data_IF_984676845312
#
_entry.id   IF_984676845312
#
_cell.length_a   1.000
_cell.length_b   1.000
_cell.length_c   1.000
_cell.angle_alpha   90.00
_cell.angle_beta   90.00
_cell.angle_gamma   90.00
#
_symmetry.space_group_name_H-M   'P 1'
#
loop_
_entity.id
_entity.type
_entity.pdbx_description
1 polymer ?
#
# COMPACT_ATOMS: atom_id res chain seq x y z
N UNK A 1 -5.41 22.23 -63.79
CA UNK A 1 -5.10 20.92 -64.13
C UNK A 1 -4.35 20.87 -62.84
N UNK A 2 -5.38 19.31 -62.45
CA UNK A 2 -5.48 18.34 -61.72
C UNK A 2 -3.93 17.43 -61.35
N UNK A 3 -3.27 17.45 -60.07
CA UNK A 3 -3.28 15.94 -59.62
C UNK A 3 -3.14 15.72 -58.38
N UNK A 4 -4.03 14.36 -57.90
CA UNK A 4 -4.49 14.02 -56.51
C UNK A 4 -3.25 12.99 -56.77
N UNK A 5 -2.60 12.53 -54.91
CA UNK A 5 -2.06 11.66 -54.88
C UNK A 5 -1.93 11.54 -53.22
N UNK A 6 -2.30 10.46 -52.26
CA UNK A 6 -3.22 10.08 -51.35
C UNK A 6 -1.62 9.38 -51.02
N UNK A 7 -1.23 9.29 -49.89
CA UNK A 7 -0.56 8.00 -49.28
C UNK A 7 -0.51 8.39 -47.62
N UNK A 8 -0.97 7.44 -47.05
CA UNK A 8 -1.44 7.60 -45.40
C UNK A 8 -0.10 6.83 -45.05
N UNK A 9 0.69 6.84 -43.58
CA UNK A 9 1.93 6.29 -43.37
C UNK A 9 1.64 6.70 -41.76
N UNK A 10 0.86 6.13 -40.99
CA UNK A 10 0.91 5.56 -39.63
C UNK A 10 2.23 4.97 -39.15
N UNK A 11 3.20 5.79 -38.95
CA UNK A 11 4.50 5.32 -38.22
C UNK A 11 3.93 5.00 -36.56
N UNK A 12 3.92 4.10 -35.85
CA UNK A 12 4.28 3.47 -34.67
C UNK A 12 5.59 3.90 -34.05
N UNK A 13 6.04 5.04 -33.24
CA UNK A 13 7.03 4.76 -32.55
C UNK A 13 7.35 4.27 -31.27
N UNK A 14 7.88 3.10 -31.13
CA UNK A 14 8.00 2.33 -30.07
C UNK A 14 8.83 2.76 -29.15
N UNK A 15 8.18 2.96 -27.82
CA UNK A 15 8.85 3.33 -26.83
C UNK A 15 10.01 1.90 -26.45
N UNK A 16 11.52 2.55 -26.56
CA UNK A 16 12.47 1.75 -25.78
C UNK A 16 12.72 1.64 -24.67
N UNK A 17 12.00 0.70 -24.19
CA UNK A 17 13.08 0.97 -22.31
C UNK A 17 14.29 0.80 -22.22
N UNK A 18 15.20 1.67 -21.78
CA UNK A 18 16.16 1.47 -21.25
C UNK A 18 16.17 0.98 -19.68
N UNK A 19 16.51 -0.47 -20.31
CA UNK A 19 17.10 -1.37 -18.61
C UNK A 19 18.37 -0.68 -17.96
N UNK A 20 18.71 -0.03 -17.38
CA UNK A 20 19.59 0.04 -16.29
C UNK A 20 19.68 -1.00 -15.73
N UNK A 21 20.84 -1.98 -15.59
CA UNK A 21 21.20 -2.65 -15.10
C UNK A 21 22.24 -2.17 -13.29
N UNK A 22 21.16 -2.47 -12.54
CA UNK A 22 21.84 -1.79 -10.68
C UNK A 22 22.75 -2.99 -10.66
N UNK A 23 24.20 -3.09 -10.54
CA UNK A 23 25.04 -3.62 -9.90
C UNK A 23 25.25 -3.73 -8.45
N UNK A 24 23.92 -4.77 -7.55
CA UNK A 24 24.18 -4.37 -6.29
C UNK A 24 25.45 -5.02 -5.91
N UNK A 25 26.40 -4.61 -4.60
CA UNK A 25 27.37 -4.63 -4.43
C UNK A 25 27.10 -5.76 -2.74
N UNK A 26 27.00 -6.80 -2.73
CA UNK A 26 26.55 -7.84 -1.53
C UNK A 26 27.54 -7.61 -0.44
N UNK A 27 27.77 -6.61 0.62
CA UNK A 27 28.32 -6.63 1.63
C UNK A 27 27.24 -7.88 3.13
N UNK A 28 28.34 -8.63 3.23
CA UNK A 28 27.50 -9.72 4.34
C UNK A 28 27.99 -9.41 5.09
N UNK A 29 26.75 -9.35 6.32
CA UNK A 29 27.15 -9.50 7.68
C UNK A 29 26.00 -10.52 8.28
N UNK A 30 26.50 -11.47 8.76
CA UNK A 30 26.13 -12.78 9.23
C UNK A 30 24.98 -12.37 10.62
N UNK A 31 24.30 -12.49 10.83
CA UNK A 31 23.74 -12.50 12.37
C UNK A 31 23.24 -13.99 12.52
N UNK A 32 23.69 -14.42 13.41
CA UNK A 32 23.34 -15.62 14.35
C UNK A 32 22.19 -15.34 14.90
N UNK A 33 21.38 -16.92 14.31
CA UNK A 33 19.92 -16.78 15.17
C UNK A 33 20.50 -17.99 16.15
N UNK A 34 20.04 -17.93 17.43
CA UNK A 34 20.05 -18.62 18.38
C UNK A 34 18.87 -19.23 18.74
N UNK A 35 18.79 -20.79 18.43
CA UNK A 35 17.92 -21.77 18.73
C UNK A 35 18.03 -22.18 20.09
N UNK A 36 17.02 -21.70 21.25
CA UNK A 36 16.88 -22.13 22.40
C UNK A 36 16.03 -23.23 22.25
N UNK A 37 16.44 -24.67 22.57
CA UNK A 37 15.47 -25.48 22.06
C UNK A 37 15.20 -26.04 23.63
N UNK A 38 13.67 -26.23 23.93
CA UNK A 38 13.15 -26.35 25.13
C UNK A 38 12.99 -28.01 25.40
N UNK A 39 13.49 -28.82 25.82
CA UNK A 39 13.38 -30.33 25.99
C UNK A 39 12.19 -30.33 27.03
N UNK A 40 11.20 -30.82 26.86
CA UNK A 40 10.78 -31.37 27.95
C UNK A 40 10.59 -32.74 27.96
N UNK A 41 11.16 -33.45 29.16
CA UNK A 41 11.22 -34.95 29.16
C UNK A 41 9.82 -35.34 30.11
N UNK A 42 9.64 -36.51 29.20
CA UNK A 42 8.76 -37.20 29.70
C UNK A 42 9.08 -38.29 30.70
N UNK A 43 8.31 -38.33 31.82
CA UNK A 43 8.87 -39.42 32.72
C UNK A 43 8.15 -40.46 32.56
N UNK A 44 7.90 -41.58 32.61
CA UNK A 44 7.20 -42.71 32.81
C UNK A 44 7.16 -43.52 33.87
N UNK A 45 6.01 -43.76 34.59
CA UNK A 45 6.00 -44.26 36.04
C UNK A 45 4.98 -45.31 35.74
N UNK A 46 5.59 -46.82 35.68
CA UNK A 46 4.97 -48.13 35.50
C UNK A 46 4.65 -48.19 37.10
N UNK A 47 2.98 -48.99 37.01
CA UNK A 47 2.62 -49.19 38.35
C UNK A 47 2.12 -50.71 38.25
N UNK A 48 2.27 -52.00 38.35
CA UNK A 48 1.45 -52.93 38.38
C UNK A 48 0.60 -53.34 39.43
N UNK A 49 -0.33 -53.94 39.23
CA UNK A 49 -1.42 -54.16 40.19
C UNK A 49 -1.77 -55.68 39.72
N UNK A 50 -1.61 -56.73 40.23
CA UNK A 50 -2.10 -57.88 40.06
C UNK A 50 -2.97 -58.16 40.83
N UNK A 51 -4.15 -59.09 40.89
CA UNK A 51 -4.91 -60.19 41.21
C UNK A 51 -6.66 -59.90 41.77
N UNK A 52 -7.09 -60.76 41.31
CA UNK A 52 -7.12 -62.22 41.07
C UNK A 52 -8.30 -62.96 40.96
N UNK A 53 -8.68 -63.99 41.21
CA UNK A 53 -9.62 -65.36 40.46
C UNK A 53 -10.48 -65.19 41.58
N UNK A 54 -12.12 -65.46 41.78
CA UNK A 54 -12.77 -66.31 42.56
C UNK A 54 -13.95 -66.70 41.49
N UNK A 55 -13.86 -68.43 41.45
CA UNK A 55 -14.65 -68.94 40.79
C UNK A 55 -15.84 -69.53 42.01
N UNK A 56 -17.18 -69.68 41.75
CA UNK A 56 -17.90 -70.51 42.41
C UNK A 56 -19.43 -70.76 41.63
N UNK A 57 -19.43 -71.41 40.97
CA UNK A 57 -19.96 -73.09 40.90
C UNK A 57 -21.72 -73.27 41.06
N UNK A 58 -22.27 -73.35 39.98
CA UNK A 58 -23.44 -74.52 39.77
C UNK A 58 -25.00 -73.98 40.77
N UNK A 59 -25.98 -73.84 39.68
CA UNK A 59 -27.57 -74.54 40.05
C UNK A 59 -28.04 -74.72 39.35
N UNK A 60 -28.58 -75.72 38.50
CA UNK A 60 -29.82 -76.05 36.99
C UNK A 60 -30.87 -76.35 38.45
N UNK A 61 -32.24 -75.64 37.69
CA UNK A 61 -32.79 -77.22 37.22
C UNK A 61 -33.23 -76.53 35.78
N UNK A 62 -34.16 -77.91 35.12
CA UNK A 62 -34.60 -77.87 34.00
C UNK A 62 -35.52 -76.98 33.87
N UNK A 63 -36.03 -76.89 32.55
CA UNK A 63 -37.39 -76.68 31.27
C UNK A 63 -38.47 -75.99 31.55
N UNK A 64 -38.95 -75.06 30.35
CA UNK A 64 -40.01 -75.13 29.82
C UNK A 64 -39.68 -74.59 28.28
N UNK A 65 -40.30 -74.90 27.23
CA UNK A 65 -40.19 -74.76 26.04
C UNK A 65 -41.30 -73.62 25.48
N UNK A 66 -40.82 -72.29 25.53
CA UNK A 66 -42.16 -71.68 24.62
C UNK A 66 -40.99 -71.15 23.49
N UNK A 67 -41.59 -70.93 22.72
CA UNK A 67 -40.42 -71.06 21.16
C UNK A 67 -41.45 -69.46 20.89
N UNK A 68 -41.09 -68.70 21.56
CA UNK A 68 -41.12 -66.80 20.96
C UNK A 68 -40.57 -66.38 19.70
N UNK A 69 -40.56 -66.41 18.77
CA UNK A 69 -40.09 -65.94 17.20
C UNK A 69 -39.76 -64.00 17.69
N UNK A 70 -38.89 -63.96 18.47
CA UNK A 70 -38.86 -62.53 17.78
C UNK A 70 -37.84 -62.33 16.55
N UNK A 71 -38.67 -61.99 15.48
CA UNK A 71 -38.26 -61.13 14.87
C UNK A 71 -37.57 -60.01 15.32
N UNK A 72 -36.65 -59.70 15.21
CA UNK A 72 -35.65 -58.38 15.60
C UNK A 72 -35.44 -57.87 13.84
N UNK A 73 -36.41 -57.39 13.60
CA UNK A 73 -36.30 -55.80 12.99
C UNK A 73 -34.78 -54.93 13.04
N UNK A 74 -33.82 -55.33 12.74
CA UNK A 74 -32.69 -54.69 12.59
C UNK A 74 -33.31 -53.30 12.05
N UNK A 75 -33.55 -51.86 13.02
CA UNK A 75 -33.97 -50.41 12.35
C UNK A 75 -32.43 -50.42 11.86
N UNK A 76 -32.84 -50.20 10.51
CA UNK A 76 -31.46 -49.92 9.51
C UNK A 76 -31.07 -48.15 9.97
N UNK A 77 -30.47 -47.81 10.53
CA UNK A 77 -29.29 -46.98 11.28
C UNK A 77 -29.71 -46.18 9.75
N UNK A 78 -30.72 -45.28 9.80
CA UNK A 78 -30.49 -43.65 8.68
C UNK A 78 -28.91 -43.77 8.52
N UNK A 79 -28.53 -43.67 7.56
CA UNK A 79 -26.88 -43.11 7.60
C UNK A 79 -27.07 -41.47 7.46
N UNK A 80 -26.17 -41.08 8.55
CA UNK A 80 -25.76 -39.84 8.71
C UNK A 80 -25.34 -39.12 7.47
N UNK A 81 -26.06 -38.19 7.06
CA UNK A 81 -25.59 -37.07 5.86
C UNK A 81 -24.00 -36.41 6.12
N UNK A 82 -23.29 -36.31 5.24
CA UNK A 82 -21.86 -36.20 6.04
C UNK A 82 -21.70 -34.56 6.07
N UNK A 83 -21.20 -33.87 6.36
CA UNK A 83 -20.94 -32.36 6.70
C UNK A 83 -20.42 -31.85 5.44
N UNK A 84 -20.92 -30.70 5.08
CA UNK A 84 -20.51 -29.78 3.62
C UNK A 84 -20.68 -28.55 3.63
N UNK A 85 -19.64 -28.13 3.15
CA UNK A 85 -19.86 -26.40 3.06
C UNK A 85 -20.82 -25.96 2.23
N UNK A 86 -21.52 -25.01 2.99
CA UNK A 86 -22.17 -24.57 2.21
C UNK A 86 -21.98 -23.07 1.61
N UNK A 87 -21.50 -22.03 1.98
CA UNK A 87 -20.45 -21.12 1.46
C UNK A 87 -19.73 -20.67 2.34
N UNK A 88 -19.00 -19.58 1.56
CA UNK A 88 -17.95 -19.00 2.12
C UNK A 88 -17.93 -17.68 1.97
N UNK A 89 -17.70 -16.92 3.35
CA UNK A 89 -17.80 -15.52 2.50
C UNK A 89 -16.35 -14.80 3.29
N UNK A 90 -15.31 -13.84 2.11
CA UNK A 90 -15.95 -13.59 0.73
C UNK A 90 -16.21 -15.03 -0.27
N UNK A 91 -16.83 -14.78 -1.15
CA UNK A 91 -17.55 -15.67 -2.00
C UNK A 91 -15.78 -16.15 -2.89
N UNK A 92 -15.96 -17.45 -3.12
CA UNK A 92 -14.81 -17.91 -4.29
C UNK A 92 -14.84 -17.03 -5.52
N UNK A 93 -13.81 -16.69 -5.88
CA UNK A 93 -13.25 -15.48 -7.04
C UNK A 93 -13.59 -14.19 -6.74
N UNK A 94 -14.09 -14.21 -5.23
CA UNK A 94 -14.41 -12.45 -5.00
C UNK A 94 -12.93 -11.55 -5.47
N UNK A 95 -12.84 -10.36 -6.00
CA UNK A 95 -11.81 -9.06 -5.99
C UNK A 95 -11.76 -8.51 -5.50
N UNK A 96 -12.89 -7.69 -4.64
CA UNK A 96 -12.64 -6.51 -4.27
C UNK A 96 -13.35 -6.52 -2.42
N UNK A 97 -12.63 -8.11 -1.61
CA UNK A 97 -13.01 -7.63 -0.26
C UNK A 97 -12.11 -7.31 0.42
N UNK A 98 -13.30 -6.76 1.29
CA UNK A 98 -12.10 -5.58 2.16
C UNK A 98 -11.42 -6.49 3.43
N UNK A 99 -9.83 -6.57 3.41
CA UNK A 99 -8.96 -7.53 4.12
C UNK A 99 -9.29 -7.45 5.55
N UNK A 100 -9.99 -6.33 6.21
CA UNK A 100 -10.25 -6.33 7.47
C UNK A 100 -11.70 -7.01 7.98
N UNK A 101 -12.53 -7.36 7.02
CA UNK A 101 -13.61 -8.15 7.19
C UNK A 101 -13.94 -9.56 7.74
N UNK A 102 -14.45 -9.97 8.49
CA UNK A 102 -14.59 -11.19 9.04
C UNK A 102 -14.48 -12.58 7.58
N UNK A 103 -13.87 -13.31 7.54
CA UNK A 103 -14.26 -14.63 6.90
C UNK A 103 -15.08 -15.70 7.53
N UNK A 104 -16.59 -15.83 6.83
CA UNK A 104 -17.48 -16.83 7.61
C UNK A 104 -17.49 -18.27 6.63
N UNK A 105 -17.22 -19.61 7.07
CA UNK A 105 -17.66 -20.35 6.41
C UNK A 105 -19.20 -21.34 7.10
N UNK A 106 -19.60 -21.17 6.54
CA UNK A 106 -20.81 -21.86 6.65
C UNK A 106 -21.11 -23.10 6.29
N UNK A 107 -21.70 -24.01 7.14
CA UNK A 107 -21.77 -25.57 7.02
C UNK A 107 -23.25 -26.23 7.08
N UNK A 108 -23.31 -27.06 6.56
CA UNK A 108 -24.70 -28.34 6.58
C UNK A 108 -25.61 -28.09 7.59
N UNK A 109 -24.87 -28.38 8.61
CA UNK A 109 -25.30 -29.27 10.05
C UNK A 109 -24.14 -27.91 11.49
N UNK A 110 -24.65 -28.34 12.46
CA UNK A 110 -24.05 -27.54 13.43
C UNK A 110 -22.86 -28.49 13.71
N UNK A 111 -21.85 -27.31 13.98
CA UNK A 111 -20.38 -27.61 14.26
C UNK A 111 -20.14 -28.39 15.95
N UNK A 112 -19.09 -29.31 15.82
CA UNK A 112 -18.85 -29.85 17.08
C UNK A 112 -17.93 -28.64 17.89
N UNK A 113 -18.19 -28.67 18.98
CA UNK A 113 -16.85 -27.63 19.66
C UNK A 113 -15.85 -27.79 19.67
N UNK A 114 -15.16 -29.42 19.25
CA UNK A 114 -14.22 -29.52 19.37
C UNK A 114 -13.56 -30.00 17.82
N UNK A 115 -14.16 -29.15 17.29
CA UNK A 115 -14.12 -29.35 15.31
C UNK A 115 -12.85 -28.85 14.87
N UNK A 116 -11.83 -29.44 14.72
CA UNK A 116 -10.31 -28.49 13.60
C UNK A 116 -11.28 -26.99 12.81
N UNK A 117 -10.43 -26.46 12.76
CA UNK A 117 -10.75 -25.23 12.76
C UNK A 117 -9.91 -24.64 10.92
N UNK A 118 -10.46 -24.46 9.95
CA UNK A 118 -9.92 -23.59 8.42
C UNK A 118 -8.86 -23.06 8.58
N UNK A 119 -7.64 -23.28 7.72
CA UNK A 119 -6.69 -22.30 7.56
C UNK A 119 -6.80 -21.49 6.26
N UNK A 120 -5.47 -20.40 7.09
CA UNK A 120 -5.89 -19.63 5.58
C UNK A 120 -3.92 -19.53 5.18
N UNK A 121 -4.38 -18.88 3.85
CA UNK A 121 -2.79 -18.55 3.01
C UNK A 121 -3.23 -17.56 2.79
N UNK A 122 -2.35 -16.41 2.62
CA UNK A 122 -1.20 -16.40 3.53
C UNK A 122 -1.75 -16.10 5.19
N UNK A 123 -1.31 -16.10 6.16
CA UNK A 123 -2.15 -16.31 7.74
C UNK A 123 -2.00 -14.64 8.22
N UNK A 124 -3.05 -14.42 8.77
CA UNK A 124 -2.82 -13.51 9.86
C UNK A 124 -3.17 -13.22 11.17
N UNK A 125 -2.73 -12.42 11.56
CA UNK A 125 -3.10 -12.70 13.53
C UNK A 125 -4.90 -12.55 13.70
N UNK A 126 -5.63 -13.12 14.31
CA UNK A 126 -6.95 -13.24 14.23
C UNK A 126 -7.57 -14.41 14.90
N UNK A 127 -8.76 -14.68 15.43
CA UNK A 127 -9.65 -15.84 15.82
C UNK A 127 -10.38 -16.15 14.94
N UNK A 128 -10.44 -17.72 15.23
CA UNK A 128 -11.71 -18.56 14.71
C UNK A 128 -12.84 -18.72 15.91
N UNK A 129 -14.04 -18.27 15.69
CA UNK A 129 -14.93 -18.59 16.75
C UNK A 129 -16.02 -19.47 15.87
N UNK A 130 -16.42 -20.62 16.50
CA UNK A 130 -17.78 -21.30 16.05
C UNK A 130 -18.85 -20.94 16.72
N UNK A 131 -19.94 -20.86 16.16
CA UNK A 131 -20.95 -20.70 16.44
C UNK A 131 -22.16 -21.78 15.51
N UNK A 132 -23.22 -22.25 16.08
CA UNK A 132 -23.87 -23.53 15.34
C UNK A 132 -23.30 -23.84 13.69
N UNK A 133 -24.04 -23.56 13.08
CA UNK A 133 -23.36 -24.24 12.01
C UNK A 133 -22.18 -23.20 11.22
N UNK A 134 -21.94 -22.21 11.99
CA UNK A 134 -21.17 -21.83 11.20
C UNK A 134 -19.73 -21.34 11.95
N UNK A 135 -18.44 -21.62 10.99
CA UNK A 135 -17.19 -20.70 11.64
C UNK A 135 -16.75 -19.69 11.24
N UNK A 136 -16.45 -18.39 12.29
CA UNK A 136 -15.98 -17.39 11.64
C UNK A 136 -14.59 -16.58 12.31
N UNK A 137 -13.72 -16.65 11.22
CA UNK A 137 -12.48 -15.88 11.28
C UNK A 137 -12.67 -14.25 11.54
N UNK A 138 -12.19 -13.38 12.83
CA UNK A 138 -12.22 -12.22 12.68
C UNK A 138 -10.59 -11.93 12.34
N UNK A 139 -10.23 -11.14 11.67
CA UNK A 139 -8.54 -10.65 11.81
C UNK A 139 -8.81 -9.66 12.94
N UNK A 140 -7.76 -9.71 13.07
CA UNK A 140 -6.77 -8.61 14.56
C UNK A 140 -5.48 -7.71 13.89
N UNK A 141 -5.28 -7.90 12.60
CA UNK A 141 -4.28 -7.09 11.51
C UNK A 141 -5.25 -7.02 9.75
N UNK A 142 -6.23 -8.19 9.51
CA UNK A 142 -6.31 -8.31 8.55
C UNK A 142 -5.88 -8.41 7.39
N UNK A 143 -5.96 -8.66 6.09
CA UNK A 143 -5.28 -8.79 4.70
C UNK A 143 -5.19 -7.47 3.99
N UNK A 144 -3.73 -7.26 3.52
CA UNK A 144 -3.28 -6.29 2.97
C UNK A 144 -4.10 -6.28 1.41
N UNK A 145 -3.73 -5.21 0.79
CA UNK A 145 -4.72 -4.89 -0.55
C UNK A 145 -4.43 -5.75 -1.66
N UNK A 146 -4.58 -6.21 -2.33
CA UNK A 146 -4.08 -6.76 -3.75
C UNK A 146 -3.77 -8.03 -3.33
N UNK A 147 -4.04 -8.98 -2.31
CA UNK A 147 -3.79 -10.36 -1.57
C UNK A 147 -4.87 -11.83 -2.00
N UNK A 148 -4.02 -12.32 -2.36
CA UNK A 148 -5.29 -13.72 -2.89
C UNK A 148 -5.16 -14.29 -1.36
N UNK A 149 -6.23 -14.47 -0.62
CA UNK A 149 -6.47 -15.04 0.34
C UNK A 149 -7.09 -16.66 -0.24
N UNK A 150 -6.32 -17.61 0.46
CA UNK A 150 -6.87 -18.52 -0.14
C UNK A 150 -7.76 -19.33 1.76
N UNK A 151 -8.75 -19.76 1.56
CA UNK A 151 -9.32 -21.36 3.07
C UNK A 151 -9.34 -21.88 2.50
N UNK A 152 -8.84 -23.18 3.39
CA UNK A 152 -8.74 -24.83 3.49
C UNK A 152 -9.67 -24.87 4.71
N UNK A 153 -10.23 -25.77 4.18
CA UNK A 153 -11.20 -26.56 5.16
C UNK A 153 -10.97 -27.92 5.05
N UNK A 154 -10.48 -27.98 6.40
CA UNK A 154 -9.80 -29.79 6.38
C UNK A 154 -10.62 -30.74 6.63
N UNK A 155 -10.84 -31.87 5.99
CA UNK A 155 -11.57 -33.25 5.54
C UNK A 155 -10.92 -33.99 6.15
N UNK A 156 -11.41 -35.49 6.83
CA UNK A 156 -11.11 -37.08 6.83
C UNK A 156 -11.34 -36.82 8.04
N UNK A 157 -10.48 -37.78 8.75
CA UNK A 157 -10.23 -38.09 10.29
C UNK A 157 -10.29 -37.11 11.14
N UNK A 158 -9.25 -35.80 10.54
CA UNK A 158 -8.49 -35.07 11.27
C UNK A 158 -9.55 -33.52 10.87
N UNK A 159 -10.62 -33.66 9.93
CA UNK A 159 -11.11 -32.66 9.31
C UNK A 159 -12.46 -32.16 10.34
N UNK A 160 -13.21 -31.64 9.97
CA UNK A 160 -14.46 -30.66 10.23
C UNK A 160 -15.34 -31.86 11.03
N UNK A 161 -15.97 -31.37 11.56
CA UNK A 161 -16.73 -32.16 12.56
C UNK A 161 -18.41 -31.80 12.69
N UNK A 162 -19.17 -32.54 12.45
CA UNK A 162 -20.84 -32.11 12.70
C UNK A 162 -20.84 -32.49 14.57
N UNK A 163 -21.82 -31.37 15.11
CA UNK A 163 -22.00 -32.14 16.26
C UNK A 163 -23.30 -33.44 16.49
N UNK A 164 -22.96 -33.89 17.65
CA UNK A 164 -23.29 -35.52 17.93
C UNK A 164 -24.51 -35.47 17.31
N UNK A 165 -25.34 -36.31 16.46
CA UNK A 165 -26.45 -36.42 16.11
C UNK A 165 -27.29 -36.08 14.78
N UNK A 166 -25.92 -34.75 14.34
CA UNK A 166 -26.35 -34.03 13.14
C UNK A 166 -25.98 -34.18 11.68
N UNK A 167 -24.97 -34.59 11.69
CA UNK A 167 -24.44 -34.98 10.59
C UNK A 167 -22.85 -35.61 10.65
N UNK A 168 -21.97 -36.39 9.95
CA UNK A 168 -20.47 -36.86 9.95
C UNK A 168 -19.69 -35.63 9.77
N UNK A 169 -18.82 -36.17 9.54
CA UNK A 169 -17.08 -35.66 9.06
C UNK A 169 -17.82 -35.07 7.79
N UNK A 170 -16.26 -33.82 7.72
CA UNK A 170 -16.69 -33.26 5.77
C UNK A 170 -16.04 -34.69 5.34
N UNK A 171 -16.31 -35.33 4.61
CA UNK A 171 -15.61 -36.23 3.22
C UNK A 171 -14.25 -35.87 2.73
N UNK A 172 -14.70 -34.37 1.98
CA UNK A 172 -13.27 -33.96 0.91
C UNK A 172 -13.08 -32.41 1.39
N UNK A 173 -11.84 -31.97 1.50
CA UNK A 173 -11.26 -30.54 1.81
C UNK A 173 -12.10 -29.79 0.67
N UNK A 174 -12.58 -28.41 1.54
CA UNK A 174 -13.18 -27.28 0.53
C UNK A 174 -11.43 -26.58 0.34
N UNK A 175 -11.57 -26.17 -0.71
CA UNK A 175 -10.82 -25.13 -1.00
C UNK A 175 -11.70 -24.12 -1.68
N UNK A 176 -11.77 -22.32 -0.94
CA UNK A 176 -12.02 -20.89 -2.02
C UNK A 176 -10.78 -20.25 -1.50
N UNK A 177 -10.97 -19.37 -2.77
CA UNK A 177 -10.03 -18.22 -2.64
C UNK A 177 -10.50 -16.95 -3.29
N UNK A 178 -10.37 -15.86 -2.81
CA UNK A 178 -10.99 -14.92 -3.09
C UNK A 178 -9.34 -13.60 -2.89
N UNK A 179 -9.77 -12.49 -3.84
CA UNK A 179 -8.41 -11.57 -4.03
C UNK A 179 -9.07 -10.20 -2.92
N UNK A 180 -8.45 -9.76 -1.90
CA UNK A 180 -8.77 -8.22 -1.41
C UNK A 180 -8.67 -7.33 -2.41
N UNK A 181 -9.70 -6.27 -2.22
CA UNK A 181 -9.65 -4.62 -3.46
C UNK A 181 -8.03 -4.13 -2.96
N UNK A 182 -8.46 -3.27 -3.81
CA UNK A 182 -6.94 -2.16 -3.73
C UNK A 182 -7.46 -1.55 -2.79
N UNK A 183 -6.28 -0.65 -2.29
CA UNK A 183 -6.29 0.55 -0.84
C UNK A 183 -7.42 1.92 -1.67
N UNK A 184 -7.70 2.48 -0.49
CA UNK A 184 -8.70 3.69 -1.27
C UNK A 184 -8.23 5.17 -1.20
N UNK A 185 -7.70 5.48 -3.15
CA UNK A 185 -7.12 7.06 -3.16
C UNK A 185 -7.20 7.98 -1.89
N UNK A 186 -9.04 7.80 -2.12
CA UNK A 186 -9.07 9.12 -1.39
C UNK A 186 -8.98 8.92 0.25
N UNK A 187 -8.43 8.08 1.17
CA UNK A 187 -7.30 7.42 2.20
C UNK A 187 -5.96 7.82 2.15
N UNK A 188 -5.86 7.52 1.23
CA UNK A 188 -4.18 8.15 0.64
C UNK A 188 -4.68 9.42 1.38
N UNK A 189 -5.23 10.25 0.34
CA UNK A 189 -5.28 11.90 0.17
C UNK A 189 -5.57 12.24 1.67
N UNK A 190 -6.16 11.39 2.75
CA UNK A 190 -6.73 11.62 4.35
C UNK A 190 -5.59 11.70 4.78
N UNK A 191 -4.99 10.60 5.30
CA UNK A 191 -3.74 10.06 5.90
C UNK A 191 -2.43 11.19 5.31
N UNK A 192 -2.39 11.66 4.27
CA UNK A 192 -1.21 12.63 3.89
C UNK A 192 -1.16 14.11 4.30
N UNK A 193 -2.82 14.60 3.96
CA UNK A 193 -3.12 15.91 4.52
C UNK A 193 -3.54 15.67 6.31
N UNK A 194 -3.77 14.35 6.42
CA UNK A 194 -3.23 14.60 8.04
C UNK A 194 -2.20 14.81 9.09
N UNK A 195 -1.21 14.12 8.09
CA UNK A 195 0.39 14.18 8.12
C UNK A 195 0.99 15.57 7.84
N UNK A 196 0.10 16.26 6.90
CA UNK A 196 0.87 17.63 6.42
C UNK A 196 1.99 17.82 5.62
N UNK A 197 1.40 16.60 4.96
CA UNK A 197 2.31 16.36 3.37
C UNK A 197 1.42 16.53 2.28
N UNK A 198 0.46 17.31 2.33
CA UNK A 198 -0.62 17.92 1.28
C UNK A 198 -0.63 19.20 2.06
N UNK A 199 -1.23 20.44 1.24
CA UNK A 199 -1.42 21.47 1.68
C UNK A 199 -2.72 21.90 2.12
N UNK A 200 -3.69 20.57 2.48
CA UNK A 200 -4.89 21.00 2.58
C UNK A 200 -5.07 20.06 4.32
N UNK A 201 -6.30 20.64 4.80
CA UNK A 201 -6.83 19.97 5.88
C UNK A 201 -7.99 18.93 5.45
N UNK A 202 -8.06 18.17 5.66
CA UNK A 202 -9.19 17.18 5.96
C UNK A 202 -9.79 17.31 7.40
N UNK A 203 -11.33 17.25 7.09
CA UNK A 203 -12.36 17.68 8.04
C UNK A 203 -13.13 16.10 7.77
N UNK A 204 -13.37 15.43 9.08
CA UNK A 204 -14.43 14.40 9.27
C UNK A 204 -15.87 14.98 9.24
N UNK A 205 -16.46 14.29 8.22
CA UNK A 205 -18.20 14.34 8.57
C UNK A 205 -19.07 14.00 9.66
N UNK A 206 -18.15 12.88 10.58
CA UNK A 206 -18.55 12.49 11.58
C UNK A 206 -17.55 12.79 12.87
N UNK A 207 -16.79 13.66 13.77
CA UNK A 207 -15.63 13.27 14.23
C UNK A 207 -15.39 11.95 14.73
N UNK A 208 -16.33 11.09 15.65
CA UNK A 208 -15.83 9.94 15.76
C UNK A 208 -15.47 9.07 14.93
N UNK A 209 -15.46 8.82 13.47
CA UNK A 209 -15.40 8.05 12.53
C UNK A 209 -13.66 8.41 11.67
N UNK A 210 -13.34 10.07 12.25
CA UNK A 210 -12.12 10.47 11.43
C UNK A 210 -11.34 10.00 12.27
N UNK A 211 -10.76 9.53 13.61
CA UNK A 211 -9.69 9.39 14.35
C UNK A 211 -9.94 7.71 14.59
N UNK A 212 -9.71 6.93 13.77
CA UNK A 212 -9.51 5.57 14.49
C UNK A 212 -8.47 5.51 15.06
N UNK A 213 -8.32 4.96 16.29
CA UNK A 213 -7.34 4.99 17.08
C UNK A 213 -6.12 3.94 16.20
N UNK A 214 -5.12 4.85 16.93
CA UNK A 214 -3.94 4.22 16.86
C UNK A 214 -3.74 2.90 16.91
N UNK A 215 -3.91 2.58 18.21
CA UNK A 215 -3.93 1.08 18.81
C UNK A 215 -4.86 -0.08 18.05
N UNK A 216 -5.46 0.57 17.13
CA UNK A 216 -6.65 -0.90 16.70
C UNK A 216 -6.08 -0.81 15.23
N UNK A 217 -4.64 -1.56 14.69
CA UNK A 217 -4.60 -1.89 13.59
C UNK A 217 -5.57 -2.56 12.67
N UNK A 218 -6.67 -3.25 12.86
CA UNK A 218 -7.47 -3.80 11.79
C UNK A 218 -8.61 -2.65 11.63
N UNK A 219 -8.88 -1.55 12.55
CA UNK A 219 -10.16 -1.11 12.19
C UNK A 219 -9.15 0.07 11.41
N UNK A 220 -7.86 0.64 11.44
CA UNK A 220 -7.04 1.39 10.37
C UNK A 220 -7.00 1.28 8.95
N UNK A 221 -6.89 -0.33 9.08
CA UNK A 221 -6.83 -1.25 7.91
C UNK A 221 -8.00 -1.34 6.95
N UNK A 222 -9.29 -1.18 7.79
CA UNK A 222 -10.63 -1.47 7.47
C UNK A 222 -10.87 0.21 6.30
N UNK A 223 -10.55 0.92 7.08
CA UNK A 223 -10.49 2.88 6.75
C UNK A 223 -9.52 2.22 5.83
N UNK A 224 -8.55 1.91 5.86
CA UNK A 224 -7.65 1.94 4.20
C UNK A 224 -8.58 1.45 3.18
N UNK A 225 -9.54 0.55 3.21
CA UNK A 225 -10.28 0.01 2.07
C UNK A 225 -11.32 0.75 1.51
N UNK A 226 -11.98 1.53 2.87
CA UNK A 226 -13.14 2.34 3.23
C UNK A 226 -12.81 3.45 3.62
N UNK A 227 -12.85 4.43 2.94
CA UNK A 227 -12.40 5.74 3.84
C UNK A 227 -13.41 6.80 4.01
N UNK A 228 -12.99 7.09 5.56
CA UNK A 228 -14.45 7.91 6.06
C UNK A 228 -14.70 9.27 5.58
N UNK A 229 -16.01 9.68 5.37
CA UNK A 229 -16.44 10.49 4.99
C UNK A 229 -16.19 11.37 5.40
N UNK A 230 -16.02 12.92 4.56
CA UNK A 230 -15.20 14.27 5.09
C UNK A 230 -15.23 15.16 3.67
N UNK A 231 -14.21 16.72 4.33
CA UNK A 231 -14.18 17.48 3.45
C UNK A 231 -12.80 18.11 3.47
N UNK A 232 -12.03 17.95 2.25
CA UNK A 232 -10.68 18.89 2.09
C UNK A 232 -11.34 19.96 1.85
N UNK A 233 -10.36 20.71 2.57
CA UNK A 233 -9.82 22.60 2.33
C UNK A 233 -8.30 22.79 2.06
N UNK A 234 -8.56 23.68 1.40
CA UNK A 234 -6.90 24.12 0.66
C UNK A 234 -6.55 25.02 2.03
N UNK A 235 -5.63 24.70 2.43
CA UNK A 235 -4.93 26.06 3.38
C UNK A 235 -4.43 27.34 2.34
N UNK A 236 -4.66 28.44 2.88
CA UNK A 236 -4.65 29.57 2.60
C UNK A 236 -3.07 30.42 1.97
N UNK A 237 -3.30 30.95 1.25
CA UNK A 237 -2.61 31.67 0.71
C UNK A 237 -1.56 30.84 -0.99
N UNK A 238 -1.80 29.75 -1.05
CA UNK A 238 -1.17 28.71 -2.16
C UNK A 238 -1.95 29.30 -4.00
N UNK A 239 -1.48 29.90 -4.85
CA UNK A 239 -1.73 30.44 -5.58
C UNK A 239 -2.87 29.55 -6.81
N UNK A 240 -3.46 29.72 -7.70
CA UNK A 240 -4.64 28.97 -8.53
C UNK A 240 -4.20 27.71 -9.32
N UNK A 241 -2.64 28.19 -9.92
CA UNK A 241 -1.80 26.95 -10.75
C UNK A 241 -1.04 25.79 -9.54
N UNK A 242 -1.26 25.80 -8.72
CA UNK A 242 -1.21 24.60 -7.48
C UNK A 242 -2.67 24.43 -7.29
N UNK A 243 -3.77 24.95 -6.31
CA UNK A 243 -4.94 24.21 -6.12
C UNK A 243 -5.54 24.00 -7.53
N UNK A 244 -5.77 24.45 -8.46
CA UNK A 244 -6.96 24.22 -9.51
C UNK A 244 -6.38 22.26 -10.22
N UNK A 245 -5.24 22.03 -9.78
CA UNK A 245 -4.67 20.50 -9.65
C UNK A 245 -5.01 19.39 -9.02
N UNK A 246 -5.76 19.54 -7.90
CA UNK A 246 -6.48 18.92 -6.65
C UNK A 246 -7.64 18.30 -7.48
N UNK A 247 -7.84 17.01 -7.15
CA UNK A 247 -8.79 16.24 -7.45
C UNK A 247 -9.65 15.42 -6.42
N UNK A 248 -10.47 15.29 -5.75
CA UNK A 248 -10.83 14.23 -4.44
C UNK A 248 -10.64 12.69 -5.05
N UNK A 249 -10.40 11.97 -3.99
CA UNK A 249 -10.13 10.21 -4.55
C UNK A 249 -10.00 9.73 -6.02
N UNK A 250 -9.05 10.57 -6.16
CA UNK A 250 -8.15 10.68 -7.58
C UNK A 250 -6.54 10.74 -7.42
N UNK A 251 -5.93 9.94 -8.17
CA UNK A 251 -4.40 10.05 -7.99
C UNK A 251 -3.88 11.72 -8.93
N UNK A 252 -3.14 12.20 -8.47
CA UNK A 252 -3.29 13.39 -9.00
C UNK A 252 -1.62 13.59 -8.59
N UNK A 253 -0.76 14.37 -9.42
CA UNK A 253 0.55 15.37 -9.03
C UNK A 253 0.74 15.60 -7.15
N UNK A 254 -0.43 16.31 -6.54
CA UNK A 254 -0.04 16.26 -5.86
C UNK A 254 -0.04 15.39 -4.56
N UNK A 255 -0.74 14.17 -4.68
CA UNK A 255 -0.84 12.74 -3.85
C UNK A 255 1.24 12.37 -4.40
N UNK A 256 1.32 11.86 -5.73
CA UNK A 256 2.47 11.50 -5.96
C UNK A 256 3.94 12.75 -5.36
N UNK A 257 3.49 14.13 -5.14
CA UNK A 257 4.72 14.68 -4.78
C UNK A 257 4.53 14.71 -3.15
N UNK A 258 3.54 14.45 -2.20
CA UNK A 258 2.97 13.94 -0.79
C UNK A 258 3.97 12.20 -0.93
N UNK A 259 3.84 11.60 -1.45
CA UNK A 259 4.27 10.13 -0.93
C UNK A 259 5.26 10.19 -1.22
N UNK A 260 6.25 11.05 -2.78
CA UNK A 260 7.77 10.78 -2.70
C UNK A 260 8.47 11.66 -1.40
N UNK A 261 7.59 13.00 -0.54
CA UNK A 261 8.13 13.49 0.59
C UNK A 261 8.16 12.71 1.70
N UNK A 262 7.30 11.80 1.99
CA UNK A 262 6.64 10.98 2.85
C UNK A 262 7.83 9.30 2.43
N UNK A 263 8.08 9.17 1.73
CA UNK A 263 9.03 8.15 1.10
C UNK A 263 10.60 8.85 1.51
N UNK A 264 10.87 10.19 1.40
CA UNK A 264 12.06 10.32 1.66
C UNK A 264 11.93 10.45 3.46
N UNK A 265 11.02 11.12 3.78
CA UNK A 265 11.48 11.32 5.51
C UNK A 265 11.95 10.07 6.17
N UNK A 266 11.00 8.76 5.52
CA UNK A 266 11.20 7.48 6.04
C UNK A 266 12.15 6.50 5.50
N UNK A 267 13.05 6.99 4.36
CA UNK A 267 13.98 6.04 3.92
C UNK A 267 13.79 5.27 3.04
N UNK A 268 12.35 4.88 2.54
CA UNK A 268 11.96 4.30 1.48
C UNK A 268 12.27 4.82 0.05
N UNK A 269 12.29 3.92 -0.86
CA UNK A 269 12.59 4.44 -2.46
C UNK A 269 11.47 5.49 -2.90
N UNK A 270 11.88 6.37 -3.58
CA UNK A 270 11.04 7.81 -3.80
C UNK A 270 10.85 7.59 -5.51
N UNK A 271 9.96 6.86 -5.19
CA UNK A 271 9.04 6.45 -6.62
C UNK A 271 7.27 7.28 -6.74
N UNK A 272 6.99 7.68 -5.52
CA UNK A 272 5.52 8.45 -5.83
C UNK A 272 4.57 7.42 -5.79
N UNK A 273 4.50 6.28 -5.54
CA UNK A 273 3.41 5.06 -5.50
C UNK A 273 3.30 4.25 -4.14
N UNK A 274 2.02 4.56 -3.93
CA UNK A 274 1.89 3.92 -2.44
C UNK A 274 1.53 2.74 -2.17
N UNK A 275 2.42 2.05 -2.36
CA UNK A 275 2.74 0.68 -2.32
C UNK A 275 2.60 0.07 -1.05
N UNK A 276 2.35 -1.23 -0.60
CA UNK A 276 2.57 -1.76 0.91
C UNK A 276 3.23 -1.40 2.06
N UNK A 277 4.12 -1.30 1.43
CA UNK A 277 5.36 -0.24 2.83
C UNK A 277 5.33 0.93 2.93
N UNK A 278 4.73 1.94 2.30
CA UNK A 278 3.87 2.86 1.82
C UNK A 278 2.98 2.87 2.83
N UNK A 279 1.98 2.21 2.64
CA UNK A 279 0.91 2.33 3.13
C UNK A 279 1.02 1.71 4.72
N UNK A 280 1.55 0.89 4.73
CA UNK A 280 1.99 0.01 6.47
C UNK A 280 2.44 1.17 7.31
N UNK A 281 3.84 1.92 6.68
CA UNK A 281 4.19 3.01 7.07
C UNK A 281 3.62 4.55 7.28
N UNK A 282 2.44 4.57 6.53
CA UNK A 282 1.25 5.87 6.65
C UNK A 282 0.77 5.89 7.86
N UNK A 283 -0.15 4.57 7.89
CA UNK A 283 -1.16 4.01 8.99
C UNK A 283 -0.04 4.01 10.83
N UNK A 284 1.39 3.85 10.53
CA UNK A 284 1.87 3.73 11.55
C UNK A 284 2.57 5.24 12.13
N UNK A 285 2.50 5.83 10.57
CA UNK A 285 3.00 7.18 10.61
C UNK A 285 1.50 8.29 11.74
N UNK A 286 0.29 7.97 11.40
CA UNK A 286 -0.72 8.62 11.97
C UNK A 286 -0.88 8.08 13.40
N UNK A 287 -0.67 6.54 13.21
CA UNK A 287 -1.08 6.40 14.93
C UNK A 287 0.20 6.80 15.61
N UNK A 288 1.26 7.36 15.52
CA UNK A 288 2.30 7.75 16.29
C UNK A 288 2.08 9.07 16.21
N UNK A 289 0.96 10.18 15.47
CA UNK A 289 1.29 11.50 15.28
C UNK A 289 2.41 12.16 14.59
N UNK A 290 2.88 11.35 13.96
CA UNK A 290 4.63 11.59 12.93
C UNK A 290 4.34 12.65 11.83
N UNK A 291 4.21 13.92 11.97
CA UNK A 291 3.80 14.81 10.71
C UNK A 291 5.35 15.11 9.82
N UNK A 292 4.53 15.82 8.99
CA UNK A 292 5.40 16.37 7.80
C UNK A 292 7.30 17.35 8.76
N UNK A 293 7.47 17.16 8.59
CA UNK A 293 8.79 17.92 9.79
C UNK A 293 9.24 19.26 8.63
N UNK A 294 8.52 19.10 7.07
CA UNK A 294 9.38 19.96 6.47
C UNK A 294 8.71 21.10 6.27
N UNK A 295 7.25 20.69 6.44
CA UNK A 295 6.54 21.43 5.63
C UNK A 295 5.88 21.14 4.24
N UNK A 296 5.11 21.92 3.52
CA UNK A 296 4.95 21.95 2.29
C UNK A 296 5.18 23.03 1.60
N UNK A 297 6.07 23.13 0.60
CA UNK A 297 6.45 23.90 -0.24
C UNK A 297 6.22 23.30 -1.67
N UNK A 298 5.99 24.66 -2.87
CA UNK A 298 5.67 24.64 -4.11
C UNK A 298 5.88 26.20 -4.41
N UNK A 299 6.56 25.24 -6.04
CA UNK A 299 7.26 26.44 -6.58
C UNK A 299 6.45 26.63 -8.41
N UNK A 300 6.33 28.51 -8.55
CA UNK A 300 6.00 28.66 -9.78
C UNK A 300 7.17 29.44 -10.68
N UNK A 301 7.41 28.59 -11.83
CA UNK A 301 8.31 28.75 -12.73
C UNK A 301 7.75 30.00 -13.76
N UNK A 302 7.56 30.75 -14.02
CA UNK A 302 7.32 30.91 -15.28
C UNK A 302 8.04 31.58 -16.66
N UNK A 303 7.75 31.40 -17.40
CA UNK A 303 8.57 31.29 -19.09
C UNK A 303 8.16 32.28 -20.07
N UNK A 304 8.38 32.69 -20.82
CA UNK A 304 8.33 33.68 -21.65
C UNK A 304 9.48 34.30 -22.63
N UNK A 305 9.22 35.52 -22.85
CA UNK A 305 10.09 36.27 -23.90
C UNK A 305 10.78 37.10 -22.95
N UNK A 306 10.23 37.79 -21.88
CA UNK A 306 10.44 38.44 -20.53
C UNK A 306 9.86 38.10 -19.40
N UNK A 307 10.71 38.53 -18.43
CA UNK A 307 10.08 38.47 -17.03
C UNK A 307 9.88 36.85 -16.46
N UNK A 308 10.38 36.66 -17.06
CA UNK A 308 10.60 35.03 -16.23
C UNK A 308 11.00 35.14 -14.66
N UNK A 309 10.05 34.64 -13.66
CA UNK A 309 10.70 34.26 -12.55
C UNK A 309 10.36 33.59 -12.08
N UNK A 310 10.92 32.50 -10.78
CA UNK A 310 10.63 31.77 -9.66
C UNK A 310 10.10 32.05 -8.91
N UNK A 311 8.62 31.71 -8.41
CA UNK A 311 8.34 31.89 -6.97
C UNK A 311 8.21 30.87 -6.60
N UNK A 312 7.98 30.58 -4.65
CA UNK A 312 8.20 29.95 -4.03
C UNK A 312 7.21 30.13 -2.57
N UNK A 313 5.99 28.86 -2.54
CA UNK A 313 5.25 29.48 -1.47
C UNK A 313 6.02 28.21 -0.24
N UNK A 314 5.77 28.79 0.80
CA UNK A 314 5.73 27.57 2.20
C UNK A 314 4.79 27.70 3.29
N UNK A 315 4.13 26.54 3.37
CA UNK A 315 3.20 27.03 4.50
C UNK A 315 2.14 27.84 3.80
N UNK A 316 1.60 28.09 2.42
CA UNK A 316 1.13 29.20 2.22
C UNK A 316 1.64 30.56 2.57
N UNK A 317 2.70 30.70 2.56
CA UNK A 317 3.49 32.24 2.50
C UNK A 317 4.09 31.91 1.04
N UNK A 318 4.32 33.14 0.61
CA UNK A 318 5.16 33.31 -0.71
C UNK A 318 6.39 33.84 -0.19
N UNK A 319 7.32 32.88 0.07
CA UNK A 319 8.84 33.12 0.65
C UNK A 319 10.33 33.42 0.26
N UNK A 320 9.40 32.81 -1.71
CA UNK A 320 11.00 33.96 -2.40
C UNK A 320 10.28 33.91 -3.82
N UNK A 321 10.86 34.92 -3.87
CA UNK A 321 10.50 36.00 -5.68
C UNK A 321 11.88 35.96 -6.05
N UNK A 322 11.93 35.64 -7.13
CA UNK A 322 13.20 36.14 -8.07
C UNK A 322 13.23 35.92 -9.64
N UNK A 323 14.08 36.74 -10.06
CA UNK A 323 13.97 36.45 -11.65
C UNK A 323 14.51 34.98 -12.02
N UNK A 324 14.20 34.45 -13.21
CA UNK A 324 14.78 32.97 -13.35
C UNK A 324 15.17 33.42 -14.81
N UNK A 325 15.99 32.01 -15.92
CA UNK A 325 15.90 31.99 -17.06
C UNK A 325 15.40 30.36 -17.38
N UNK A 326 14.38 30.13 -18.21
CA UNK A 326 14.24 29.17 -18.80
C UNK A 326 14.65 28.47 -19.98
N UNK A 327 14.53 27.45 -20.74
CA UNK A 327 15.15 27.05 -22.00
C UNK A 327 14.73 27.78 -22.81
N UNK A 328 15.71 28.10 -23.87
CA UNK A 328 15.45 28.65 -24.97
C UNK A 328 14.52 27.40 -25.76
N UNK A 329 14.20 28.18 -26.90
CA UNK A 329 13.01 27.60 -28.03
C UNK A 329 13.41 26.38 -28.81
N UNK A 330 14.53 26.20 -28.79
CA UNK A 330 15.03 24.87 -29.03
C UNK A 330 15.29 24.23 -28.10
N UNK A 331 15.32 24.14 -26.87
CA UNK A 331 15.09 23.26 -25.79
C UNK A 331 14.18 23.81 -24.84
N UNK A 332 13.26 23.84 -24.44
CA UNK A 332 12.28 24.77 -23.47
C UNK A 332 12.03 24.17 -22.29
N UNK A 333 12.32 24.92 -21.50
CA UNK A 333 11.73 23.49 -19.72
C UNK A 333 10.21 23.42 -19.79
N UNK A 334 10.30 21.91 -19.58
CA UNK A 334 8.66 21.50 -19.84
C UNK A 334 7.61 22.23 -18.85
N UNK A 335 6.49 22.37 -19.73
CA UNK A 335 5.61 23.27 -18.91
C UNK A 335 4.71 21.83 -18.51
N UNK A 336 4.23 22.11 -17.04
CA UNK A 336 3.76 20.94 -16.26
C UNK A 336 4.18 21.34 -14.92
N UNK A 337 3.25 20.29 -14.10
CA UNK A 337 3.91 20.31 -12.92
C UNK A 337 4.48 18.72 -12.40
N UNK A 338 5.67 18.80 -12.03
CA UNK A 338 6.36 17.94 -11.21
C UNK A 338 7.43 17.75 -10.07
N UNK A 339 7.17 16.70 -9.34
CA UNK A 339 7.13 16.69 -7.96
C UNK A 339 9.31 16.64 -8.22
N UNK A 340 9.81 17.11 -7.20
CA UNK A 340 11.26 17.34 -6.96
C UNK A 340 11.69 15.62 -6.73
N UNK A 341 12.97 15.02 -7.55
CA UNK A 341 13.06 13.91 -7.25
C UNK A 341 14.70 13.85 -7.18
N UNK A 342 15.43 14.62 -7.44
CA UNK A 342 17.28 14.41 -7.09
C UNK A 342 17.31 15.91 -6.36
N UNK A 343 18.51 16.02 -5.55
CA UNK A 343 19.10 17.14 -5.07
C UNK A 343 21.01 16.86 -4.87
N UNK A 344 20.90 18.04 -5.22
CA UNK A 344 22.63 18.38 -5.17
C UNK A 344 23.15 19.70 -4.86
N UNK A 345 24.04 19.90 -3.62
CA UNK A 345 24.28 21.31 -3.48
C UNK A 345 25.51 21.62 -4.47
N UNK A 346 25.96 20.66 -5.18
CA UNK A 346 27.69 20.75 -6.39
C UNK A 346 26.85 19.70 -7.25
N UNK A 347 26.73 19.33 -8.66
CA UNK A 347 26.81 18.43 -9.63
C UNK A 347 27.14 18.80 -10.60
N UNK A 348 27.88 18.45 -11.71
CA UNK A 348 28.15 18.39 -13.18
C UNK A 348 27.17 18.29 -14.26
N UNK A 349 26.52 19.59 -15.17
CA UNK A 349 25.75 18.96 -15.74
C UNK A 349 26.47 19.06 -17.27
N UNK A 350 26.25 17.86 -17.83
CA UNK A 350 26.99 17.60 -19.50
C UNK A 350 26.10 16.79 -20.81
N UNK A 351 26.23 18.01 -21.45
CA UNK A 351 25.39 17.47 -22.68
C UNK A 351 25.61 18.10 -23.78
N UNK A 352 24.86 18.95 -24.93
CA UNK A 352 25.14 19.18 -26.76
C UNK A 352 24.40 20.95 -26.27
N UNK A 353 25.23 21.48 -26.60
CA UNK A 353 24.06 23.13 -27.20
C UNK A 353 23.75 23.15 -28.27
N UNK A 354 22.41 23.65 -28.89
CA UNK A 354 21.64 23.45 -30.01
C UNK A 354 22.95 23.31 -31.54
N UNK A 355 24.25 23.80 -31.23
CA UNK A 355 25.56 23.79 -31.97
C UNK A 355 26.21 22.83 -32.86
N UNK A 356 26.14 21.68 -31.58
CA UNK A 356 26.14 20.58 -31.00
C UNK A 356 27.61 20.20 -30.13
N UNK A 357 27.77 21.56 -29.73
CA UNK A 357 29.09 21.78 -28.90
C UNK A 357 29.56 21.22 -27.52
N UNK A 358 30.11 20.64 -26.89
CA UNK A 358 30.06 20.08 -25.00
C UNK A 358 29.74 21.34 -24.74
N UNK A 359 29.28 20.84 -23.60
CA UNK A 359 29.35 21.53 -22.48
C UNK A 359 29.92 20.66 -21.38
N UNK A 360 29.69 21.50 -20.26
CA UNK A 360 30.39 20.45 -19.08
C UNK A 360 30.42 21.33 -17.55
N UNK A 361 29.15 21.62 -17.48
CA UNK A 361 29.35 22.76 -16.58
C UNK A 361 28.87 22.38 -14.90
N UNK A 362 29.42 23.37 -14.08
CA UNK A 362 29.18 23.43 -12.62
C UNK A 362 27.91 23.96 -11.91
N UNK A 363 27.03 23.56 -11.84
CA UNK A 363 25.93 24.00 -10.89
C UNK A 363 25.93 23.76 -9.53
N UNK A 364 25.06 24.47 -9.19
CA UNK A 364 24.94 24.70 -7.59
C UNK A 364 23.53 24.73 -6.93
N UNK A 365 23.29 24.17 -5.80
CA UNK A 365 21.89 23.76 -5.62
C UNK A 365 21.13 23.50 -6.30
N UNK A 366 20.90 22.82 -7.33
CA UNK A 366 20.34 21.94 -8.20
C UNK A 366 19.24 20.72 -7.01
N UNK A 367 17.99 21.55 -7.57
CA UNK A 367 16.74 20.67 -7.27
C UNK A 367 16.05 19.79 -8.78
N UNK A 368 16.38 18.62 -9.04
CA UNK A 368 15.87 18.66 -10.35
C UNK A 368 14.24 17.68 -9.82
N UNK A 369 13.30 18.08 -11.14
CA UNK A 369 12.29 18.20 -11.04
C UNK A 369 11.40 17.15 -12.32
N UNK A 370 12.53 17.71 -13.47
CA UNK A 370 11.77 16.82 -14.62
C UNK A 370 12.93 16.43 -15.36
N UNK A 371 13.03 15.00 -15.73
CA UNK A 371 14.44 14.35 -16.63
C UNK A 371 15.78 15.04 -16.20
N UNK A 372 15.85 16.56 -16.84
CA UNK A 372 17.31 16.62 -16.66
C UNK A 372 17.77 18.02 -16.41
N UNK A 373 15.50 18.83 -15.77
CA UNK A 373 15.60 20.00 -15.52
C UNK A 373 15.26 19.95 -14.07
N UNK A 374 16.30 21.09 -13.90
CA UNK A 374 15.97 21.46 -12.39
C UNK A 374 16.25 22.92 -12.27
N UNK A 375 15.63 23.51 -10.98
CA UNK A 375 16.06 24.49 -10.38
C UNK A 375 17.33 24.61 -9.75
N UNK A 376 18.19 25.55 -10.90
CA UNK A 376 20.00 25.76 -9.44
C UNK A 376 19.99 26.81 -9.75
N UNK A 377 21.23 27.21 -9.36
CA UNK A 377 22.28 28.56 -9.56
C UNK A 377 22.98 28.66 -10.65
N UNK A 378 22.95 29.65 -11.74
CA UNK A 378 24.00 29.27 -13.01
C UNK A 378 24.53 30.87 -12.71
N UNK A 379 25.71 31.02 -13.09
CA UNK A 379 26.08 32.34 -13.27
C UNK A 379 25.91 33.09 -14.89
N UNK A 380 25.03 34.06 -14.64
CA UNK A 380 24.66 34.65 -15.92
C UNK A 380 24.75 36.03 -16.00
N UNK A 381 25.17 36.93 -16.86
CA UNK A 381 25.41 38.42 -17.22
C UNK A 381 23.64 39.31 -16.48
N UNK A 382 22.38 38.19 -16.59
CA UNK A 382 21.31 38.57 -16.20
C UNK A 382 20.49 37.88 -16.32
N UNK A 383 19.20 38.32 -15.89
CA UNK A 383 18.06 37.05 -15.15
C UNK A 383 16.53 37.64 -16.00
N UNK A 384 15.66 36.86 -16.21
CA UNK A 384 14.59 36.95 -16.27
C UNK A 384 14.16 36.83 -18.12
N UNK A 385 14.80 35.73 -18.88
CA UNK A 385 13.95 35.64 -19.94
C UNK A 385 15.40 34.06 -20.37
N UNK A 386 14.52 33.41 -21.82
CA UNK A 386 15.08 32.07 -22.02
C UNK A 386 16.51 31.81 -22.55
N UNK A 387 17.55 31.66 -21.80
CA UNK A 387 18.78 31.48 -21.88
C UNK A 387 19.19 30.03 -21.23
N UNK A 388 18.34 29.25 -21.02
CA UNK A 388 19.33 27.97 -20.94
C UNK A 388 18.56 26.80 -21.61
N UNK A 389 18.90 25.70 -20.92
CA UNK A 389 18.81 24.55 -21.76
C UNK A 389 17.73 23.39 -21.48
N UNK A 390 16.74 23.59 -20.74
CA UNK A 390 15.31 23.20 -19.99
C UNK A 390 15.56 23.61 -18.49
N UNK A 391 16.37 24.43 -17.75
CA UNK A 391 16.55 24.11 -16.59
C UNK A 391 16.07 25.60 -16.34
N UNK A 392 16.13 25.88 -14.97
CA UNK A 392 15.06 26.71 -14.24
C UNK A 392 16.62 27.48 -13.88
N UNK A 393 17.29 28.81 -14.34
CA UNK A 393 18.52 28.64 -13.30
C UNK A 393 18.28 29.94 -12.75
N UNK A 394 18.63 30.67 -11.52
CA UNK A 394 18.27 31.62 -10.77
C UNK A 394 19.35 31.60 -10.37
N UNK A 395 19.77 33.92 -9.91
CA UNK A 395 21.20 34.21 -9.58
C UNK A 395 21.97 33.54 -8.74
N UNK A 396 23.49 33.36 -9.35
CA UNK A 396 23.86 32.65 -8.06
C UNK A 396 25.06 34.41 -7.49
N UNK A 397 25.10 33.87 -6.14
CA UNK A 397 25.77 34.69 -5.77
C UNK A 397 27.59 35.04 -5.34
N UNK A 398 28.20 33.99 -6.21
CA UNK A 398 29.04 33.87 -5.56
C UNK A 398 29.46 32.95 -4.24
N UNK A 399 30.45 33.05 -3.00
CA UNK A 399 30.72 31.92 -2.08
C UNK A 399 29.60 32.15 -0.84
N UNK A 400 28.70 33.19 -0.78
CA UNK A 400 27.44 33.12 0.19
C UNK A 400 26.13 32.49 -0.17
N UNK A 401 25.10 32.54 0.84
CA UNK A 401 24.05 31.91 1.33
C UNK A 401 23.16 32.41 0.43
N UNK A 402 23.19 32.60 -0.42
CA UNK A 402 21.77 32.99 -2.06
C UNK A 402 20.70 32.76 -2.13
N UNK A 403 19.99 33.15 -2.88
CA UNK A 403 18.82 33.22 -3.66
C UNK A 403 18.71 31.49 -3.49
N UNK A 404 19.73 31.06 -4.35
CA UNK A 404 19.53 29.78 -4.56
C UNK A 404 19.61 28.61 -3.64
N UNK A 405 20.37 29.29 -2.90
CA UNK A 405 21.02 28.40 -1.30
C UNK A 405 19.20 27.93 -0.73
N UNK A 406 18.45 29.33 -0.46
CA UNK A 406 17.35 29.72 0.03
C UNK A 406 16.14 28.79 -1.16
N UNK A 407 16.08 28.34 -2.37
CA UNK A 407 15.28 28.04 -3.23
C UNK A 407 15.54 26.21 -2.54
N UNK A 408 16.82 25.91 -2.79
CA UNK A 408 17.07 24.56 -2.40
C UNK A 408 16.95 23.77 -1.38
N UNK A 409 16.48 25.09 -0.02
CA UNK A 409 16.24 24.21 0.92
C UNK A 409 14.68 24.25 1.42
N UNK A 410 13.54 25.31 0.27
CA UNK A 410 12.63 25.42 0.48
C UNK A 410 12.02 23.97 -0.63
N UNK A 411 12.82 23.75 -1.38
CA UNK A 411 12.26 22.63 -2.62
C UNK A 411 12.78 21.07 -2.14
N UNK A 412 11.90 20.86 -0.72
CA UNK A 412 12.63 19.55 -0.33
C UNK A 412 11.96 18.47 -1.50
N UNK A 413 12.31 17.26 -1.65
CA UNK A 413 12.07 16.13 -2.11
C UNK A 413 10.54 15.93 -2.16
N UNK A 414 9.52 15.42 -3.25
CA UNK A 414 8.23 15.72 -3.41
C UNK A 414 7.66 17.44 -3.43
N UNK A 415 8.52 18.36 -3.08
CA UNK A 415 7.98 19.34 -3.59
C UNK A 415 7.62 19.75 -4.59
N UNK A 416 6.83 20.27 -4.95
CA UNK A 416 6.23 20.57 -6.42
C UNK A 416 6.30 21.57 -6.97
N UNK A 417 7.11 21.48 -8.62
CA UNK A 417 7.71 23.13 -9.12
C UNK A 417 6.72 22.50 -10.42
N UNK A 418 5.86 23.89 -10.84
CA UNK A 418 4.77 24.40 -11.83
C UNK A 418 5.63 24.69 -12.77
N UNK A 419 6.15 24.71 -14.21
CA UNK A 419 6.22 25.23 -14.91
C UNK A 419 5.24 25.99 -16.03
N UNK A 420 4.91 26.98 -16.25
CA UNK A 420 3.82 27.51 -17.17
C UNK A 420 4.57 28.79 -17.62
N UNK A 421 3.81 29.03 -18.95
CA UNK A 421 4.04 29.98 -20.27
C UNK A 421 4.11 29.53 -21.59
N UNK A 422 4.85 30.13 -22.39
CA UNK A 422 5.47 29.44 -23.63
C UNK A 422 6.43 30.74 -24.13
N UNK A 423 7.31 29.78 -24.63
CA UNK A 423 8.59 30.55 -25.06
C UNK A 423 8.53 30.82 -26.72
N UNK A 424 8.45 32.10 -27.39
CA UNK A 424 7.89 32.48 -28.18
C UNK A 424 8.98 32.15 -29.41
#
# INVERSE_FOLDING_TARGET
MSFLGSASGVGRVGKALLQHRVIAATAGAGTAVLVVGCAFAATSSNGSGHETLANVSNNKPAASTTTTHHVTTKAKVAAVAPLKVVSVTPSSGAHDANGADPITVKFSSPLSPQTPLPTLSPSVKGSWQVSGDTATFTPATGFLADTTVKVTVPAGADGMLAASGSAGTLKQTSVTSFTTGSYSTLRLQQLLAQLGYLPLTWTPSDPSTGTVAASDANAQLAAAYDAPAGTFTFNSGYPSSLTSQWSVGTDNVLVSGAVRAFENNIGLTMDGDAGPEVWSSLLTAVAKNQTNPNGYSYALATQGSSNEALQIWHDGKRVLVTPANTGIPASPTADGTFPVYLKYTVTQMKGFNPDGTKYDDTVYWASYFNGGDAVHAFPRPGYGWYQSLGCVEIPYNGSGPGVAENAYNYLTYGSLVTVTGAVA
#
